data_IF_377772750868
#
_entry.id   IF_377772750868
#
_cell.length_a   1.000
_cell.length_b   1.000
_cell.length_c   1.000
_cell.angle_alpha   90.00
_cell.angle_beta   90.00
_cell.angle_gamma   90.00
#
_symmetry.space_group_name_H-M   'P 1'
#
loop_
_entity.id
_entity.type
_entity.pdbx_description
1 polymer ?
#
# COMPACT_ATOMS: atom_id res chain seq x y z
N UNK A 1 13.02 -4.42 -25.16
CA UNK A 1 14.07 -6.01 -25.53
C UNK A 1 13.84 -6.53 -24.19
N UNK A 2 13.71 -5.74 -23.12
CA UNK A 2 13.87 -6.64 -21.51
C UNK A 2 12.04 -7.13 -21.06
N UNK A 3 11.19 -6.37 -21.83
CA UNK A 3 9.80 -6.84 -21.90
C UNK A 3 9.62 -7.83 -22.84
N UNK A 4 9.93 -7.51 -23.68
CA UNK A 4 9.60 -8.72 -24.52
C UNK A 4 10.05 -10.19 -24.27
N UNK A 5 10.88 -9.97 -23.74
CA UNK A 5 11.60 -11.14 -22.50
C UNK A 5 10.97 -12.24 -21.50
N UNK A 6 10.49 -11.18 -20.91
CA UNK A 6 9.53 -11.60 -20.09
C UNK A 6 8.39 -12.33 -20.30
N UNK A 7 7.88 -11.50 -21.54
CA UNK A 7 6.66 -12.36 -21.88
C UNK A 7 6.56 -13.82 -23.00
N UNK A 8 7.77 -14.19 -22.68
CA UNK A 8 8.19 -15.56 -23.55
C UNK A 8 8.66 -16.58 -22.85
N UNK A 9 8.99 -16.26 -21.46
CA UNK A 9 9.67 -17.29 -20.40
C UNK A 9 9.16 -17.53 -19.49
N UNK A 10 8.85 -18.92 -19.13
CA UNK A 10 7.90 -19.67 -18.38
C UNK A 10 9.28 -19.94 -16.75
N UNK A 11 8.51 -19.42 -16.51
CA UNK A 11 8.87 -19.47 -14.93
C UNK A 11 9.67 -17.87 -14.04
N UNK A 12 9.79 -18.13 -12.92
CA UNK A 12 10.13 -16.97 -12.20
C UNK A 12 11.71 -16.86 -11.84
N UNK A 13 12.49 -16.21 -13.06
CA UNK A 13 14.25 -15.92 -13.14
C UNK A 13 13.96 -14.96 -12.05
N UNK A 14 15.88 -15.12 -12.26
CA UNK A 14 16.33 -13.93 -11.05
C UNK A 14 16.26 -12.51 -11.26
N UNK A 15 16.24 -12.26 -12.92
CA UNK A 15 15.85 -10.70 -13.21
C UNK A 15 14.46 -10.72 -13.07
N UNK A 16 13.88 -11.56 -13.35
CA UNK A 16 12.17 -11.00 -12.96
C UNK A 16 11.79 -10.73 -11.46
N UNK A 17 12.56 -11.62 -10.88
CA UNK A 17 12.67 -11.40 -9.56
C UNK A 17 13.20 -9.70 -9.03
N UNK A 18 14.71 -9.80 -9.34
CA UNK A 18 15.08 -8.21 -9.47
C UNK A 18 14.07 -7.37 -9.47
N UNK A 19 13.44 -7.39 -10.85
CA UNK A 19 13.06 -6.31 -11.64
C UNK A 19 11.36 -5.82 -10.64
N UNK A 20 10.90 -7.23 -9.83
CA UNK A 20 9.13 -6.71 -9.22
C UNK A 20 10.02 -6.10 -8.08
N UNK A 21 11.05 -7.15 -7.31
CA UNK A 21 11.24 -6.70 -5.84
C UNK A 21 12.07 -4.52 -6.15
N UNK A 22 12.93 -4.91 -6.83
CA UNK A 22 13.11 -2.87 -7.42
C UNK A 22 11.99 -2.01 -7.46
N UNK A 23 10.81 -2.58 -8.42
CA UNK A 23 9.45 -1.52 -8.76
C UNK A 23 8.72 -1.52 -7.10
N UNK A 24 8.81 -2.39 -6.55
CA UNK A 24 8.37 -2.26 -4.80
C UNK A 24 8.85 -1.69 -3.96
N UNK A 25 10.28 -1.48 -4.10
CA UNK A 25 11.45 -0.26 -3.29
C UNK A 25 11.37 1.03 -3.60
N UNK A 26 10.73 1.11 -5.59
CA UNK A 26 10.56 2.34 -6.11
C UNK A 26 9.51 3.12 -5.68
N UNK A 27 7.74 2.15 -5.41
CA UNK A 27 6.76 2.73 -4.94
C UNK A 27 6.61 3.03 -3.57
N UNK A 28 7.34 2.28 -2.84
CA UNK A 28 7.73 2.66 -1.48
C UNK A 28 9.11 4.48 -1.22
N UNK A 29 9.56 4.44 -2.39
CA UNK A 29 9.77 5.76 -2.70
C UNK A 29 9.49 7.09 -3.00
N UNK A 30 8.72 6.61 -4.14
CA UNK A 30 7.60 7.36 -4.65
C UNK A 30 6.80 7.84 -3.46
N UNK A 31 5.95 7.26 -2.75
CA UNK A 31 5.09 7.17 -1.51
C UNK A 31 5.62 8.53 -0.83
N UNK A 32 7.13 7.93 -0.23
CA UNK A 32 7.98 8.58 0.91
C UNK A 32 8.34 10.43 0.29
N UNK A 33 8.43 10.30 -0.83
CA UNK A 33 9.04 11.82 -1.31
C UNK A 33 7.72 12.41 -2.18
N UNK A 34 6.93 11.93 -2.05
CA UNK A 34 5.42 12.89 -2.78
C UNK A 34 5.48 13.72 -1.65
N UNK A 35 5.41 15.43 -1.72
CA UNK A 35 4.86 16.41 -1.01
C UNK A 35 3.72 17.55 -1.74
N UNK A 36 3.47 17.73 -0.57
CA UNK A 36 3.12 17.75 0.39
C UNK A 36 2.24 16.50 0.43
N UNK A 37 2.16 15.67 2.22
CA UNK A 37 1.30 14.83 2.48
C UNK A 37 0.71 14.71 3.65
N UNK A 38 -0.77 15.21 3.32
CA UNK A 38 -1.34 15.50 4.81
C UNK A 38 -1.55 15.09 5.94
N UNK A 39 -1.01 15.49 6.66
CA UNK A 39 -0.77 14.63 8.09
C UNK A 39 0.30 13.18 8.17
N UNK A 40 0.98 12.85 7.39
CA UNK A 40 1.99 11.93 6.94
C UNK A 40 3.32 12.22 6.83
N UNK A 41 4.72 11.79 7.14
CA UNK A 41 5.68 12.28 7.25
C UNK A 41 6.61 12.45 5.19
N UNK A 42 6.84 13.39 5.54
CA UNK A 42 7.49 14.20 3.75
C UNK A 42 8.62 14.80 3.67
N UNK A 43 8.95 15.30 2.93
CA UNK A 43 10.13 16.19 2.56
C UNK A 43 10.14 17.50 3.17
N UNK A 44 8.78 17.83 3.94
CA UNK A 44 8.73 19.30 4.15
C UNK A 44 8.50 19.16 5.71
N UNK A 45 7.82 17.79 6.46
CA UNK A 45 7.77 17.61 7.93
C UNK A 45 7.92 16.28 8.06
N UNK A 46 7.38 15.88 9.75
CA UNK A 46 7.11 14.60 10.20
C UNK A 46 5.60 14.63 10.37
N UNK A 47 4.75 14.96 9.28
CA UNK A 47 3.27 15.03 9.64
C UNK A 47 2.79 15.09 10.99
N UNK A 48 1.92 13.65 11.57
CA UNK A 48 1.43 14.40 12.84
C UNK A 48 2.57 13.51 14.00
N UNK A 49 3.14 12.87 13.15
CA UNK A 49 4.48 12.06 13.98
C UNK A 49 5.48 12.72 14.76
N UNK A 50 6.35 12.16 16.45
CA UNK A 50 6.70 13.37 16.63
C UNK A 50 8.04 11.72 16.97
N UNK A 51 7.88 10.78 16.68
CA UNK A 51 8.84 9.47 16.89
C UNK A 51 9.28 8.98 15.19
N UNK A 52 9.49 9.39 14.24
CA UNK A 52 9.60 9.31 13.00
C UNK A 52 9.84 10.78 11.95
N UNK A 53 10.97 10.48 10.76
CA UNK A 53 11.07 11.37 10.13
C UNK A 53 11.24 10.58 8.60
N UNK A 54 12.12 11.45 7.75
CA UNK A 54 11.88 11.30 6.29
C UNK A 54 12.69 10.37 6.28
N UNK A 55 14.07 10.50 6.92
CA UNK A 55 14.87 9.24 7.08
C UNK A 55 14.91 7.83 7.38
N UNK A 56 14.49 8.13 8.28
CA UNK A 56 13.78 6.56 8.50
C UNK A 56 13.00 6.06 7.74
N UNK A 57 11.74 6.59 6.85
CA UNK A 57 11.52 6.01 5.60
C UNK A 57 12.37 5.64 5.18
N UNK A 58 13.77 6.26 4.37
CA UNK A 58 14.49 5.59 3.33
C UNK A 58 15.06 4.60 3.80
N UNK A 59 15.55 4.57 5.38
CA UNK A 59 16.39 3.22 6.08
C UNK A 59 15.29 2.06 5.64
N UNK A 60 14.06 2.11 6.26
CA UNK A 60 13.07 1.04 6.16
C UNK A 60 12.57 0.59 4.78
N UNK A 61 12.51 1.57 4.04
CA UNK A 61 12.45 0.81 2.33
C UNK A 61 13.79 0.12 1.99
N UNK A 62 14.77 1.05 2.08
CA UNK A 62 16.24 -0.28 2.09
C UNK A 62 16.38 -1.64 2.68
N UNK A 63 15.52 -1.69 4.06
CA UNK A 63 15.77 -2.75 4.95
C UNK A 63 14.93 -3.64 4.34
N UNK A 64 13.48 -3.52 4.03
CA UNK A 64 12.40 -4.28 3.35
C UNK A 64 12.93 -4.96 2.19
N UNK A 65 13.33 -3.79 1.59
CA UNK A 65 13.58 -4.26 -0.19
C UNK A 65 14.46 -5.40 0.03
N UNK A 66 14.96 -6.12 0.49
CA UNK A 66 15.85 -6.93 0.91
C UNK A 66 15.20 -8.56 0.96
N UNK A 67 13.92 -8.42 1.06
CA UNK A 67 12.86 -9.34 1.44
C UNK A 67 11.71 -9.18 0.25
N UNK A 68 11.71 -8.39 -0.48
CA UNK A 68 11.31 -8.47 -1.33
C UNK A 68 11.04 -9.98 -3.20
N UNK A 69 12.33 -10.60 -2.73
CA UNK A 69 13.01 -11.35 -3.38
C UNK A 69 12.52 -12.98 -2.86
N UNK A 70 12.21 -12.55 -1.33
CA UNK A 70 11.84 -14.25 -0.85
C UNK A 70 10.06 -14.42 -0.62
N UNK A 71 9.02 -13.16 -0.72
CA UNK A 71 8.06 -12.90 -1.37
C UNK A 71 7.53 -13.85 -2.20
N UNK A 72 8.31 -13.13 -3.41
CA UNK A 72 8.05 -13.63 -4.87
C UNK A 72 8.47 -14.93 -5.35
N UNK A 73 9.77 -15.53 -4.74
CA UNK A 73 10.02 -17.07 -4.73
C UNK A 73 9.35 -17.83 -3.95
N UNK A 74 8.43 -17.34 -2.58
CA UNK A 74 7.47 -18.06 -2.12
C UNK A 74 6.43 -18.16 -2.72
N UNK A 75 6.15 -17.33 -3.27
CA UNK A 75 4.56 -17.22 -4.55
C UNK A 75 5.08 -18.85 -5.04
N UNK A 76 6.25 -18.50 -5.91
CA UNK A 76 6.19 -19.53 -7.16
C UNK A 76 6.88 -21.24 -6.65
N UNK A 77 7.37 -21.46 -5.31
CA UNK A 77 7.35 -22.51 -4.32
C UNK A 77 6.29 -23.04 -3.99
N UNK A 78 5.34 -22.17 -3.41
CA UNK A 78 4.30 -22.63 -2.89
C UNK A 78 2.75 -22.36 -3.85
N UNK A 79 3.35 -22.88 -4.96
CA UNK A 79 2.07 -22.28 -6.09
C UNK A 79 1.18 -23.65 -6.57
N UNK A 80 1.41 -24.61 -5.73
CA UNK A 80 0.57 -25.81 -5.52
C UNK A 80 -0.17 -26.44 -4.53
N UNK A 81 -0.18 -25.87 -3.54
CA UNK A 81 -0.69 -25.48 -2.09
C UNK A 81 -2.04 -25.21 -2.74
N UNK A 82 -3.12 -25.36 -1.90
CA UNK A 82 -4.34 -24.62 -1.55
C UNK A 82 -3.63 -23.03 -1.13
N UNK A 83 -4.47 -22.85 -1.76
CA UNK A 83 -4.08 -21.08 -1.63
C UNK A 83 -4.13 -20.76 -0.19
N UNK A 84 -5.44 -20.87 0.41
CA UNK A 84 -5.55 -20.02 1.69
C UNK A 84 -4.73 -21.05 2.88
N UNK A 85 -3.63 -21.94 2.34
CA UNK A 85 -2.18 -21.89 3.00
C UNK A 85 -1.33 -21.59 2.53
N UNK A 86 -1.39 -20.88 1.67
CA UNK A 86 -0.14 -20.02 1.11
C UNK A 86 0.60 -18.79 2.32
N UNK A 87 -0.57 -18.17 2.69
CA UNK A 87 -0.46 -17.15 4.18
C UNK A 87 0.76 -17.28 5.26
N UNK A 88 -0.14 -18.70 5.66
CA UNK A 88 0.54 -19.02 6.75
C UNK A 88 2.64 -19.45 6.13
N UNK A 89 2.29 -19.64 5.29
CA UNK A 89 4.03 -20.17 4.85
C UNK A 89 5.20 -18.85 4.75
N UNK A 90 4.28 -17.82 4.55
CA UNK A 90 5.10 -16.54 4.17
C UNK A 90 4.88 -15.61 5.50
N UNK A 91 4.52 -15.87 6.56
CA UNK A 91 4.16 -15.12 7.67
C UNK A 91 5.72 -15.39 8.55
N UNK A 92 6.50 -15.73 8.01
CA UNK A 92 7.79 -16.37 8.93
C UNK A 92 8.59 -15.31 7.92
N UNK A 93 8.42 -14.82 6.70
CA UNK A 93 8.87 -14.13 5.79
C UNK A 93 8.66 -12.61 6.19
N UNK A 94 7.53 -12.52 6.61
CA UNK A 94 6.98 -10.89 6.82
C UNK A 94 7.56 -10.67 7.88
N UNK A 95 7.63 -11.20 9.11
CA UNK A 95 8.25 -11.28 10.73
C UNK A 95 9.71 -10.68 10.89
N UNK A 96 10.17 -11.86 10.07
CA UNK A 96 11.63 -11.55 9.90
C UNK A 96 12.05 -10.06 8.96
N UNK A 97 10.86 -9.69 7.76
CA UNK A 97 11.02 -8.31 7.32
C UNK A 97 10.71 -7.44 8.56
N UNK A 98 9.88 -7.35 9.15
CA UNK A 98 9.21 -6.45 9.95
C UNK A 98 10.71 -5.83 11.19
N UNK A 99 10.91 -7.40 11.51
CA UNK A 99 12.49 -7.14 12.56
C UNK A 99 13.24 -6.34 12.08
N UNK A 100 13.62 -6.64 10.51
CA UNK A 100 15.00 -5.80 9.99
C UNK A 100 14.31 -4.33 9.95
N UNK A 101 13.14 -4.13 9.34
CA UNK A 101 12.56 -2.44 9.22
C UNK A 101 12.99 -1.98 10.45
N UNK A 102 12.80 -2.74 11.90
CA UNK A 102 12.32 -1.88 13.29
C UNK A 102 13.88 -1.86 13.33
N UNK A 103 15.22 -2.56 13.30
CA UNK A 103 16.63 -2.51 13.28
C UNK A 103 16.92 -1.65 12.60
N UNK A 104 16.90 -1.33 11.48
CA UNK A 104 17.25 -0.05 10.19
C UNK A 104 16.85 1.51 10.99
N UNK A 105 15.47 1.71 11.50
CA UNK A 105 14.79 2.51 12.16
C UNK A 105 14.46 2.85 13.78
N UNK A 106 15.54 2.08 14.13
CA UNK A 106 15.86 2.31 15.61
C UNK A 106 14.32 1.74 16.16
N UNK A 107 13.84 1.04 16.30
CA UNK A 107 12.33 0.59 16.59
C UNK A 107 11.41 1.41 15.83
N UNK A 108 11.66 2.50 15.02
CA UNK A 108 10.32 3.15 14.82
C UNK A 108 9.16 2.55 13.88
N UNK A 109 8.03 2.36 14.05
CA UNK A 109 7.26 1.76 13.29
C UNK A 109 6.73 2.34 12.13
N UNK A 110 7.25 2.69 10.99
CA UNK A 110 7.59 3.13 9.34
C UNK A 110 6.43 2.28 8.62
N UNK A 111 6.62 1.69 7.39
CA UNK A 111 6.44 0.99 6.92
C UNK A 111 5.88 -0.61 6.68
N UNK A 112 5.06 -0.52 8.21
CA UNK A 112 4.73 -1.99 8.53
C UNK A 112 3.65 -2.81 7.84
N UNK A 113 2.90 -1.69 7.54
CA UNK A 113 0.88 -1.68 6.44
C UNK A 113 2.00 -2.07 5.32
N UNK A 114 3.37 -1.86 4.45
CA UNK A 114 3.39 -1.85 3.33
C UNK A 114 4.60 -3.31 3.34
N UNK A 115 4.96 -3.84 4.08
CA UNK A 115 5.45 -5.10 4.42
C UNK A 115 4.48 -5.74 4.60
N UNK A 116 3.38 -5.98 5.24
CA UNK A 116 2.07 -6.72 4.72
C UNK A 116 1.15 -6.54 3.26
N UNK A 117 1.31 -5.31 2.99
CA UNK A 117 0.86 -5.13 1.20
C UNK A 117 1.44 -5.82 0.53
N UNK A 118 2.88 -5.11 0.64
CA UNK A 118 3.62 -5.65 -0.80
C UNK A 118 4.16 -7.47 -0.81
N UNK A 119 4.02 -7.06 0.42
CA UNK A 119 4.98 -9.09 0.92
C UNK A 119 3.58 -10.09 0.03
N UNK A 120 2.16 -9.50 0.36
CA UNK A 120 0.68 -10.38 -0.14
C UNK A 120 0.99 -10.00 -1.90
N UNK A 121 1.02 -8.89 -2.16
CA UNK A 121 1.10 -8.72 -3.59
C UNK A 121 2.26 -9.19 -4.24
N UNK A 122 3.57 -9.30 -3.70
CA UNK A 122 4.23 -10.01 -4.69
C UNK A 122 4.01 -11.50 -4.51
N UNK A 123 3.84 -11.68 -2.81
CA UNK A 123 3.59 -13.47 -2.76
C UNK A 123 2.47 -13.94 -4.21
N UNK A 124 1.83 -13.24 -4.50
CA UNK A 124 0.68 -13.78 -5.24
C UNK A 124 1.08 -13.49 -7.08
N UNK A 125 1.96 -12.32 -7.15
CA UNK A 125 2.56 -12.56 -8.62
C UNK A 125 2.99 -13.59 -8.28
N UNK A 126 4.35 -14.03 -8.08
CA UNK A 126 5.37 -15.29 -7.64
C UNK A 126 4.71 -16.37 -8.20
N UNK A 127 3.56 -16.77 -7.58
CA UNK A 127 2.41 -17.97 -7.67
C UNK A 127 1.56 -18.03 -9.12
N UNK A 128 1.25 -16.86 -9.41
CA UNK A 128 0.66 -16.36 -10.78
C UNK A 128 1.81 -16.80 -11.85
N UNK A 129 3.13 -16.58 -11.90
CA UNK A 129 4.17 -16.39 -12.62
C UNK A 129 4.60 -18.16 -12.21
N UNK A 130 4.72 -18.62 -11.62
CA UNK A 130 5.19 -19.86 -11.60
C UNK A 130 3.85 -20.98 -11.93
N UNK A 131 2.67 -20.80 -11.90
CA UNK A 131 1.38 -21.50 -12.96
C UNK A 131 1.39 -20.99 -13.59
N UNK A 132 2.61 -20.20 -14.87
CA UNK A 132 2.01 -19.76 -15.98
C UNK A 132 0.94 -18.36 -15.74
N UNK A 133 0.35 -18.39 -15.32
CA UNK A 133 -1.08 -17.07 -15.21
C UNK A 133 -0.56 -15.61 -15.73
N UNK A 134 -1.72 -15.19 -16.35
CA UNK A 134 -1.17 -13.78 -16.34
C UNK A 134 -1.28 -13.02 -15.17
N UNK A 135 -0.07 -12.48 -15.31
CA UNK A 135 0.39 -11.07 -13.92
C UNK A 135 -0.46 -9.59 -14.14
N UNK A 136 -1.65 -9.16 -13.61
CA UNK A 136 -2.19 -8.10 -13.92
C UNK A 136 -3.16 -7.95 -12.78
N UNK A 137 -3.14 -6.41 -12.71
CA UNK A 137 -3.79 -5.96 -11.42
C UNK A 137 -5.12 -6.97 -11.32
N UNK A 138 -6.13 -7.10 -11.75
CA UNK A 138 -7.24 -8.01 -11.68
C UNK A 138 -6.84 -9.26 -10.88
N UNK A 139 -5.54 -10.20 -11.60
CA UNK A 139 -5.76 -11.73 -11.31
C UNK A 139 -4.90 -11.20 -10.22
N UNK A 140 -4.04 -10.23 -9.66
CA UNK A 140 -3.05 -10.55 -8.29
C UNK A 140 -4.57 -10.17 -7.24
N UNK A 141 -5.13 -9.08 -7.55
CA UNK A 141 -5.93 -8.57 -6.35
C UNK A 141 -6.89 -10.26 -5.89
N UNK A 142 -7.55 -10.83 -7.26
CA UNK A 142 -8.26 -12.31 -6.97
C UNK A 142 -7.20 -13.12 -6.31
N UNK A 143 -6.20 -13.10 -6.81
CA UNK A 143 -5.33 -14.27 -6.05
C UNK A 143 -5.11 -13.91 -4.35
N UNK A 144 -4.58 -12.71 -3.86
CA UNK A 144 -4.66 -12.15 -2.77
C UNK A 144 -6.02 -12.06 -1.84
N UNK A 145 -7.21 -11.97 -2.43
CA UNK A 145 -8.22 -12.18 -1.70
C UNK A 145 -8.51 -13.41 -1.36
N UNK A 146 -8.54 -14.56 -2.25
CA UNK A 146 -8.33 -15.98 -2.27
C UNK A 146 -7.54 -16.21 -0.96
N UNK A 147 -5.96 -15.96 -0.95
CA UNK A 147 -5.00 -16.30 0.04
C UNK A 147 -5.31 -15.80 1.31
N UNK A 148 -6.13 -14.66 1.14
CA UNK A 148 -6.16 -14.18 2.60
C UNK A 148 -7.69 -13.97 3.24
N UNK A 149 -8.49 -15.16 2.30
CA UNK A 149 -9.97 -15.58 2.91
C UNK A 149 -10.16 -15.64 4.35
N UNK A 150 -10.91 -14.77 5.28
CA UNK A 150 -11.04 -15.38 6.53
C UNK A 150 -9.87 -14.75 7.60
N UNK A 151 -9.01 -13.74 6.75
CA UNK A 151 -8.16 -13.29 7.93
C UNK A 151 -8.56 -12.29 8.70
N UNK A 152 -10.16 -11.99 8.52
CA UNK A 152 -10.73 -11.02 9.59
C UNK A 152 -11.02 -11.32 10.69
N UNK A 153 -11.04 -12.59 10.89
CA UNK A 153 -11.70 -13.29 11.86
C UNK A 153 -10.52 -13.53 12.91
N UNK A 154 -9.56 -13.01 12.54
CA UNK A 154 -7.98 -12.67 13.45
C UNK A 154 -8.76 -11.58 14.38
N UNK A 155 -8.98 -10.92 14.05
CA UNK A 155 -9.58 -9.28 15.07
C UNK A 155 -10.64 -9.73 16.07
N UNK A 156 -11.13 -10.90 15.83
CA UNK A 156 -12.19 -11.02 16.89
C UNK A 156 -11.57 -11.59 18.33
N UNK A 157 -10.41 -12.33 17.82
CA UNK A 157 -9.83 -13.15 19.05
C UNK A 157 -9.49 -12.77 19.65
N UNK A 158 -9.87 -13.68 21.10
CA UNK A 158 -10.06 -12.77 22.75
C UNK A 158 -7.86 -12.89 22.60
N UNK A 159 -7.61 -11.26 23.50
CA UNK A 159 -6.12 -11.35 23.43
C UNK A 159 -6.23 -10.35 24.81
N UNK A 160 -5.43 -10.74 25.95
CA UNK A 160 -5.59 -10.04 27.50
C UNK A 160 -5.01 -8.26 27.18
N UNK A 161 -4.40 -7.99 25.66
CA UNK A 161 -4.28 -6.61 25.03
C UNK A 161 -4.14 -6.78 23.88
N UNK A 162 -5.82 -6.29 23.75
CA UNK A 162 -6.23 -5.85 22.17
C UNK A 162 -5.12 -4.67 21.34
N UNK A 163 -4.68 -5.24 20.56
CA UNK A 163 -4.33 -4.49 19.29
C UNK A 163 -5.02 -3.24 19.06
N UNK A 164 -4.57 -1.87 18.46
CA UNK A 164 -5.23 -0.99 17.71
C UNK A 164 -6.46 -1.28 16.85
N UNK A 165 -5.99 -2.13 16.03
CA UNK A 165 -6.91 -3.07 15.04
C UNK A 165 -8.36 -3.98 15.76
N UNK A 166 -7.56 -4.74 16.40
CA UNK A 166 -8.60 -5.31 17.02
C UNK A 166 -9.37 -4.21 17.99
N UNK A 167 -9.16 -3.64 18.77
CA UNK A 167 -10.14 -2.53 19.18
C UNK A 167 -11.02 -2.04 18.47
N UNK A 168 -10.52 -1.18 17.29
CA UNK A 168 -11.08 -0.57 16.70
C UNK A 168 -12.20 -1.53 15.90
N UNK A 169 -11.85 -2.58 15.23
CA UNK A 169 -12.66 -4.06 15.08
C UNK A 169 -14.43 -4.00 15.70
N UNK A 170 -13.65 -4.27 17.00
CA UNK A 170 -14.89 -4.64 17.84
C UNK A 170 -15.28 -3.45 18.54
N UNK A 171 -15.08 -2.50 18.20
CA UNK A 171 -15.90 -1.30 18.65
C UNK A 171 -16.38 -0.36 17.24
N UNK A 172 -16.26 -0.46 16.17
CA UNK A 172 -16.81 0.43 15.03
C UNK A 172 -17.20 -0.90 13.57
N UNK A 173 -16.17 -2.24 13.31
CA UNK A 173 -16.17 -2.70 12.55
C UNK A 173 -15.59 -3.04 11.66
N UNK A 174 -14.30 -1.69 12.51
CA UNK A 174 -13.13 -1.28 10.85
C UNK A 174 -12.37 -2.27 10.94
N UNK A 175 -12.13 -3.20 9.60
CA UNK A 175 -11.43 -4.25 9.30
C UNK A 175 -9.62 -3.91 8.77
N UNK A 176 -9.75 -2.67 8.45
CA UNK A 176 -8.10 -2.19 8.36
C UNK A 176 -7.69 -2.73 7.06
N UNK A 177 -5.97 -2.91 7.13
CA UNK A 177 -5.40 -3.65 6.45
C UNK A 177 -5.25 -4.69 6.13
N UNK A 178 -6.20 -5.62 6.95
CA UNK A 178 -6.47 -7.50 7.02
C UNK A 178 -7.91 -6.97 6.14
N UNK A 179 -8.83 -6.17 6.48
CA UNK A 179 -9.72 -6.06 5.31
C UNK A 179 -9.67 -5.72 4.06
N UNK A 180 -8.89 -4.94 3.66
CA UNK A 180 -8.13 -4.73 2.58
C UNK A 180 -7.59 -6.30 1.86
N UNK A 181 -7.11 -6.42 2.44
CA UNK A 181 -6.53 -7.73 1.91
C UNK A 181 -7.05 -9.00 1.67
N UNK A 182 -8.00 -9.12 2.48
CA UNK A 182 -9.25 -10.10 2.23
C UNK A 182 -10.02 -9.38 0.78
N UNK A 183 -10.46 -8.74 0.53
CA UNK A 183 -11.04 -8.11 -0.44
C UNK A 183 -10.37 -7.69 -1.61
N UNK A 184 -8.82 -8.49 -1.62
CA UNK A 184 -8.10 -8.28 -2.47
C UNK A 184 -7.22 -7.06 -3.09
N UNK A 185 -7.69 -5.87 -2.05
CA UNK A 185 -7.41 -4.23 -2.36
C UNK A 185 -8.17 -3.92 -3.74
N UNK A 186 -9.56 -4.05 -3.25
CA UNK A 186 -10.49 -3.37 -4.65
C UNK A 186 -10.47 -1.75 -4.32
N UNK A 187 -10.36 -1.36 -3.32
CA UNK A 187 -9.76 0.26 -3.30
C UNK A 187 -8.76 0.95 -4.35
N UNK A 188 -8.11 -0.05 -4.59
CA UNK A 188 -6.54 0.08 -5.36
C UNK A 188 -7.16 -0.10 -7.07
N UNK A 189 -7.62 -1.43 -7.07
CA UNK A 189 -8.03 -1.80 -7.98
C UNK A 189 -9.31 -1.41 -9.57
N UNK A 190 -9.93 -0.88 -8.19
CA UNK A 190 -11.59 -0.27 -8.74
C UNK A 190 -11.50 1.37 -8.52
N UNK A 191 -10.65 2.02 -7.81
CA UNK A 191 -10.72 3.46 -7.92
C UNK A 191 -9.53 3.99 -8.06
N UNK A 192 -8.60 3.56 -6.88
CA UNK A 192 -7.32 4.69 -7.40
C UNK A 192 -6.49 4.67 -8.65
N UNK A 193 -6.10 3.63 -8.92
CA UNK A 193 -5.59 2.51 -10.22
C UNK A 193 -6.30 3.55 -11.11
N UNK A 194 -7.25 2.97 -11.41
CA UNK A 194 -7.93 3.95 -12.37
C UNK A 194 -8.04 5.42 -12.94
N UNK A 195 -7.98 5.74 -11.45
CA UNK A 195 -7.97 7.27 -11.52
C UNK A 195 -6.93 8.02 -11.47
N UNK A 196 -5.64 7.34 -10.69
CA UNK A 196 -4.52 7.90 -11.30
C UNK A 196 -3.65 8.03 -12.78
N UNK A 197 -4.43 6.77 -13.49
CA UNK A 197 -3.92 6.00 -15.17
C UNK A 197 -5.02 7.29 -15.77
N UNK A 198 -6.12 7.69 -15.26
CA UNK A 198 -6.65 8.98 -16.08
C UNK A 198 -6.03 10.08 -15.90
N UNK A 199 -5.48 10.37 -14.35
CA UNK A 199 -4.87 11.43 -14.47
C UNK A 199 -3.54 11.83 -15.04
N UNK A 200 -3.06 10.68 -15.40
CA UNK A 200 -2.09 10.94 -16.11
C UNK A 200 -2.11 10.59 -17.68
N UNK A 201 -2.76 9.87 -18.28
CA UNK A 201 -3.79 10.08 -19.70
C UNK A 201 -4.05 11.57 -19.81
N UNK A 202 -4.55 12.69 -18.94
CA UNK A 202 -5.03 13.70 -19.08
C UNK A 202 -3.81 14.91 -19.05
N UNK A 203 -2.72 14.14 -19.29
CA UNK A 203 -1.23 14.86 -18.95
C UNK A 203 -0.47 15.79 -17.71
N UNK A 204 -1.48 15.22 -16.94
CA UNK A 204 -1.25 15.99 -15.59
C UNK A 204 0.69 15.98 -14.99
N UNK A 205 1.25 15.93 -14.57
CA UNK A 205 2.79 16.27 -13.89
C UNK A 205 2.15 14.88 -12.90
N UNK A 206 3.24 13.71 -12.86
CA UNK A 206 3.16 12.62 -12.12
C UNK A 206 3.09 12.86 -10.60
N UNK A 207 3.43 13.78 -10.19
CA UNK A 207 3.67 14.05 -8.71
C UNK A 207 2.06 14.76 -8.23
N UNK A 208 1.75 15.74 -9.09
CA UNK A 208 0.46 15.97 -9.01
C UNK A 208 -0.66 15.36 -9.02
N UNK A 209 -1.20 14.10 -10.19
CA UNK A 209 -1.42 12.65 -10.45
C UNK A 209 -1.49 12.01 -9.00
N UNK A 210 -0.32 11.58 -8.23
CA UNK A 210 -0.15 10.79 -7.50
C UNK A 210 -0.76 11.52 -6.34
N UNK A 211 -0.50 12.58 -5.61
CA UNK A 211 -1.26 13.74 -4.63
C UNK A 211 -2.72 13.98 -4.88
N UNK A 212 -3.46 13.69 -6.01
CA UNK A 212 -5.02 13.70 -6.52
C UNK A 212 -4.78 12.46 -6.01
N UNK A 213 -4.65 11.43 -5.98
CA UNK A 213 -4.84 10.00 -5.76
C UNK A 213 -4.54 9.63 -4.51
N UNK A 214 -3.61 10.42 -3.62
CA UNK A 214 -3.60 10.20 -2.39
C UNK A 214 -4.96 10.90 -1.23
N UNK A 215 -5.16 12.07 -2.22
CA UNK A 215 -6.20 12.62 -1.75
C UNK A 215 -7.76 11.34 -2.06
N UNK A 216 -7.67 11.07 -2.97
CA UNK A 216 -9.10 9.99 -3.03
C UNK A 216 -8.47 8.88 -2.16
N UNK A 217 -7.51 8.17 -2.20
CA UNK A 217 -7.59 7.23 -1.12
C UNK A 217 -7.75 7.62 0.47
N UNK A 218 -7.79 8.62 0.70
CA UNK A 218 -8.01 9.20 1.80
C UNK A 218 -9.51 9.88 2.22
N UNK A 219 -10.15 10.16 1.28
CA UNK A 219 -11.56 10.28 0.81
C UNK A 219 -12.64 8.98 1.19
N UNK A 220 -11.98 7.50 0.41
CA UNK A 220 -12.43 5.97 0.65
C UNK A 220 -12.57 5.51 1.49
N UNK A 221 -11.09 6.00 1.71
CA UNK A 221 -10.36 4.57 2.94
C UNK A 221 -10.87 5.09 4.41
N UNK A 222 -11.15 3.87 4.71
CA UNK A 222 -11.74 3.87 6.45
C UNK A 222 -10.52 3.34 6.92
N UNK A 223 -9.43 4.42 7.11
CA UNK A 223 -8.16 4.21 7.75
C UNK A 223 -8.15 4.13 8.99
N UNK A 224 -7.71 2.90 9.46
CA UNK A 224 -7.59 2.57 11.11
C UNK A 224 -6.34 3.25 12.14
N UNK A 225 -5.49 4.07 11.23
CA UNK A 225 -4.71 4.94 11.87
C UNK A 225 -5.19 6.03 11.86
N UNK A 226 -5.86 6.95 11.38
CA UNK A 226 -6.88 8.06 11.28
C UNK A 226 -7.96 7.32 12.68
N UNK A 227 -8.35 6.38 12.22
CA UNK A 227 -9.43 6.23 13.48
C UNK A 227 -9.25 5.92 14.98
N UNK A 228 -7.65 5.74 14.78
CA UNK A 228 -6.78 5.14 16.09
C UNK A 228 -6.23 6.21 16.98
N UNK A 229 -6.12 7.55 16.04
CA UNK A 229 -5.46 8.79 16.36
C UNK A 229 -6.75 9.50 16.94
N UNK A 230 -7.61 9.63 16.01
CA UNK A 230 -8.82 11.07 16.18
C UNK A 230 -9.84 10.22 16.49
N UNK A 231 -10.06 8.83 16.65
CA UNK A 231 -11.61 8.33 16.58
C UNK A 231 -12.59 8.38 15.30
N UNK A 232 -13.76 7.98 15.46
CA UNK A 232 -14.71 8.69 14.47
C UNK A 232 -14.96 9.34 14.07
N UNK A 233 -14.81 10.55 14.54
CA UNK A 233 -14.63 12.07 14.34
C UNK A 233 -13.74 12.11 13.64
N UNK A 234 -12.78 12.17 13.86
CA UNK A 234 -11.44 12.08 13.09
C UNK A 234 -11.14 11.79 11.20
N UNK A 235 -11.85 10.80 11.46
CA UNK A 235 -11.84 10.02 10.28
C UNK A 235 -12.98 10.46 9.85
N UNK A 236 -14.14 10.48 9.85
CA UNK A 236 -15.08 11.75 9.12
C UNK A 236 -14.71 12.81 8.66
N UNK A 237 -14.08 13.31 9.45
CA UNK A 237 -13.75 15.30 9.58
C UNK A 237 -12.20 14.62 8.17
N UNK A 238 -11.80 13.60 8.22
CA UNK A 238 -10.73 13.93 7.10
C UNK A 238 -10.82 13.46 5.75
N UNK A 239 -12.28 12.33 5.83
CA UNK A 239 -12.44 12.15 4.34
C UNK A 239 -13.20 13.19 4.13
N UNK A 240 -14.13 14.36 4.47
CA UNK A 240 -15.21 15.00 4.44
C UNK A 240 -14.16 16.11 4.02
N UNK A 241 -13.12 16.51 4.51
CA UNK A 241 -11.97 17.53 3.91
C UNK A 241 -11.24 16.95 2.31
N UNK A 242 -11.15 15.61 2.58
CA UNK A 242 -10.71 15.11 1.07
C UNK A 242 -11.45 14.84 0.44
N UNK A 243 -12.89 15.07 0.37
CA UNK A 243 -13.94 15.07 -0.91
C UNK A 243 -14.26 16.47 -0.77
N UNK A 244 -13.77 17.38 -0.72
CA UNK A 244 -14.19 18.82 -0.47
C UNK A 244 -12.83 19.06 -1.65
N UNK A 245 -11.78 19.18 -1.37
CA UNK A 245 -10.36 18.97 -2.05
C UNK A 245 -10.36 18.22 -3.55
N UNK A 246 -11.05 17.28 -3.34
CA UNK A 246 -11.15 16.28 -4.56
C UNK A 246 -11.93 17.88 -5.81
N UNK A 247 -12.99 18.08 -5.07
CA UNK A 247 -14.05 19.29 -6.30
C UNK A 247 -13.66 20.38 -6.43
N UNK A 248 -11.96 19.99 -6.35
CA UNK A 248 -11.22 21.12 -7.05
C UNK A 248 -9.88 20.33 -7.83
N UNK A 249 -10.17 20.72 -9.19
CA UNK A 249 -9.03 19.80 -10.10
C UNK A 249 -7.57 20.19 -9.56
N UNK A 250 -6.99 19.67 -9.32
CA UNK A 250 -4.96 20.13 -8.75
C UNK A 250 -4.49 20.12 -10.37
N UNK A 251 -4.16 20.82 -11.22
CA UNK A 251 -3.62 20.76 -12.57
C UNK A 251 -2.03 21.01 -12.03
N UNK A 252 -1.79 22.33 -11.31
CA UNK A 252 -0.33 22.19 -10.99
C UNK A 252 -0.08 22.75 -9.86
N UNK A 253 1.41 23.29 -9.49
CA UNK A 253 1.64 23.34 -8.26
C UNK A 253 1.39 24.71 -7.36
N UNK A 254 0.43 25.10 -8.31
CA UNK A 254 -0.32 26.52 -7.57
C UNK A 254 -1.33 25.76 -6.66
N UNK A 255 -1.91 24.76 -6.85
CA UNK A 255 -2.58 23.87 -6.17
C UNK A 255 -2.61 23.58 -5.16
N UNK A 256 -0.91 23.23 -4.59
CA UNK A 256 -0.44 22.74 -3.66
C UNK A 256 -0.91 23.77 -2.22
N UNK A 257 -1.23 24.87 -2.32
CA UNK A 257 -1.25 25.78 -1.16
C UNK A 257 -2.27 24.98 -0.17
N UNK A 258 -3.62 24.76 -0.76
CA UNK A 258 -4.92 23.34 -0.16
C UNK A 258 -4.39 22.81 0.52
N UNK A 259 -3.56 21.95 -0.52
CA UNK A 259 -3.14 20.77 0.24
C UNK A 259 -1.96 21.09 1.58
N UNK A 260 -1.30 22.22 1.08
CA UNK A 260 -0.50 22.20 2.32
C UNK A 260 -1.50 22.84 3.74
N UNK A 261 -2.43 23.65 3.51
CA UNK A 261 -3.47 23.92 4.22
C UNK A 261 -3.65 22.79 5.07
N UNK A 262 -4.54 21.60 4.47
CA UNK A 262 -5.13 20.22 4.53
C UNK A 262 -3.73 19.97 5.68
N UNK A 263 -2.69 19.31 5.34
CA UNK A 263 -1.72 19.54 6.13
C UNK A 263 -1.34 20.09 7.42
N UNK A 264 -1.21 21.15 7.33
CA UNK A 264 -1.46 21.50 8.70
C UNK A 264 -2.45 21.57 9.45
N UNK A 265 -3.58 20.96 8.81
CA UNK A 265 -5.06 21.03 10.07
C UNK A 265 -4.92 19.11 10.80
N UNK A 266 -4.54 18.34 9.74
CA UNK A 266 -4.19 17.12 9.70
C UNK A 266 -3.07 16.88 11.04
N UNK A 267 -2.03 17.53 11.10
CA UNK A 267 -1.18 17.69 12.09
C UNK A 267 -1.65 18.33 13.30
N UNK A 268 -2.36 19.03 13.17
CA UNK A 268 -3.14 19.97 14.37
C UNK A 268 -4.02 19.08 15.36
N UNK A 269 -5.03 18.16 14.63
CA UNK A 269 -5.47 17.11 14.74
C UNK A 269 -5.12 15.76 15.27
N UNK A 270 -3.64 15.53 14.85
CA UNK A 270 -3.12 14.76 15.08
C UNK A 270 -3.53 13.34 14.38
N UNK A 271 -4.14 13.35 13.16
CA UNK A 271 -4.56 12.43 12.15
C UNK A 271 -3.26 12.34 11.27
N UNK A 272 -2.90 10.89 10.64
CA UNK A 272 -2.46 10.67 10.02
C UNK A 272 -2.95 9.46 9.08
N UNK A 273 -2.99 9.63 8.04
CA UNK A 273 -3.58 8.58 7.01
C UNK A 273 -2.47 7.46 6.10
N UNK A 274 -1.66 6.57 7.43
CA UNK A 274 -1.31 5.90 6.88
C UNK A 274 -1.29 4.90 6.26
N UNK A 275 -2.81 3.94 6.25
CA UNK A 275 -3.55 2.65 5.71
C UNK A 275 -3.65 3.81 3.67
N UNK A 276 -3.75 4.60 3.96
CA UNK A 276 -4.19 5.23 2.41
C UNK A 276 -2.55 5.38 2.00
N UNK A 277 -1.25 5.84 2.45
CA UNK A 277 -0.53 5.97 2.52
C UNK A 277 0.22 4.85 1.46
N UNK A 278 0.04 3.10 2.05
CA UNK A 278 -0.07 1.86 1.92
C UNK A 278 -0.78 1.57 0.68
N UNK A 279 -1.84 2.19 0.59
CA UNK A 279 -2.61 1.89 0.01
C UNK A 279 -2.06 3.29 -1.79
N UNK A 280 -1.42 3.71 -1.59
CA UNK A 280 -0.98 4.97 -2.46
C UNK A 280 0.15 3.99 -3.35
N UNK A 281 1.44 2.99 -2.30
CA UNK A 281 2.46 2.68 -3.03
C UNK A 281 2.13 1.43 -3.62
N UNK A 282 0.59 0.67 -3.49
CA UNK A 282 0.24 -0.16 -4.42
C UNK A 282 -0.22 0.25 -6.04
N UNK A 283 -0.98 1.58 -5.45
CA UNK A 283 -1.34 1.87 -6.47
C UNK A 283 -0.07 2.33 -8.17
N UNK A 284 0.50 2.75 -7.15
CA UNK A 284 2.09 3.49 -7.85
C UNK A 284 2.52 2.11 -8.38
N UNK A 285 2.64 1.15 -8.01
CA UNK A 285 2.80 -0.60 -8.20
C UNK A 285 2.55 -0.94 -9.45
N UNK A 286 1.04 -1.01 -9.51
CA UNK A 286 0.40 -1.45 -10.48
C UNK A 286 0.37 -1.12 -11.64
N UNK A 287 0.46 0.51 -11.26
CA UNK A 287 0.58 1.15 -12.58
C UNK A 287 1.92 1.01 -13.58
N UNK A 288 2.53 0.53 -12.85
CA UNK A 288 3.85 -0.07 -13.52
C UNK A 288 4.39 -1.54 -14.07
N UNK A 289 3.19 -2.07 -13.49
CA UNK A 289 2.99 -3.57 -14.32
C UNK A 289 2.52 -3.65 -15.74
N UNK A 290 2.65 -4.36 -16.93
CA UNK A 290 2.75 -4.73 -18.37
C UNK A 290 1.41 -4.40 -18.16
N UNK A 291 0.83 -3.09 -18.91
CA UNK A 291 -0.60 -3.18 -19.32
C UNK A 291 -0.77 -3.69 -20.34
N UNK A 292 -1.89 -4.86 -20.09
CA UNK A 292 -2.38 -5.64 -21.54
C UNK A 292 -3.76 -4.46 -21.64
N UNK A 293 -4.21 -3.75 -22.02
CA UNK A 293 -5.67 -3.23 -22.63
C UNK A 293 -6.53 -4.36 -22.92
N UNK A 294 -7.66 -4.83 -22.27
CA UNK A 294 -8.09 -5.79 -22.14
C UNK A 294 -9.10 -5.37 -23.52
N UNK A 295 -8.96 -6.22 -25.12
CA UNK A 295 -9.47 -5.69 -25.75
C UNK A 295 -10.93 -6.03 -25.94
N UNK A 296 -12.07 -5.13 -25.69
CA UNK A 296 -13.11 -5.26 -25.83
C UNK A 296 -13.66 -5.87 -26.96
#
# INVERSE_FOLDING_TARGET
MFQQRIDQQTGLTDDVVNHYSHLAWQAMLAEVNLTPKPGLVDRHNTGAHKDMALTDFHLSANAIAQFFPQFLRAGDQYKTLPIERVLGQIRGIGIECEKAMFRATQGVNTHKGSIFSLGLILTAMGRLMGLGEKVTPSTISQTVSAMCQGITAELKQPADNLTAGQRLYQAYGLTGARGEAENGYQLVTEHALPYYLQQLASGKNTDIALLSTLILLVKINDDTNVANRGGMAGLNWIKQQAAQLLQHDFHDKHDLHKIQQFDQQCIQKNLSPGGSADLLILTWFFARLPYHPMNY
#
